data_IF_698919111149
#
_entry.id   IF_698919111149
#
_cell.length_a   1.000
_cell.length_b   1.000
_cell.length_c   1.000
_cell.angle_alpha   90.00
_cell.angle_beta   90.00
_cell.angle_gamma   90.00
#
_symmetry.space_group_name_H-M   'P 1'
#
loop_
_entity.id
_entity.type
_entity.pdbx_description
1 polymer ?
#
# COMPACT_ATOMS: atom_id res chain seq x y z
N UNK A 1 28.56 0.81 -11.66
CA UNK A 1 27.59 1.22 -10.40
C UNK A 1 26.40 1.66 -11.42
N UNK A 2 25.33 0.95 -11.35
CA UNK A 2 24.09 1.22 -11.76
C UNK A 2 23.73 2.41 -11.69
N UNK A 3 24.02 3.64 -11.62
CA UNK A 3 23.60 4.95 -11.68
C UNK A 3 22.63 5.46 -11.79
N UNK A 4 22.46 5.17 -13.29
CA UNK A 4 21.27 5.80 -14.11
C UNK A 4 20.30 5.24 -14.19
N UNK A 5 20.17 3.56 -13.88
CA UNK A 5 18.87 3.04 -13.55
C UNK A 5 18.24 2.80 -12.36
N UNK A 6 19.08 3.17 -11.33
CA UNK A 6 18.57 3.83 -10.13
C UNK A 6 17.89 5.07 -10.04
N UNK A 7 18.16 6.24 -11.01
CA UNK A 7 17.79 7.12 -10.97
C UNK A 7 16.41 7.00 -11.63
N UNK A 8 16.12 6.48 -12.54
CA UNK A 8 15.15 5.91 -13.73
C UNK A 8 14.04 5.11 -12.78
N UNK A 9 14.33 4.05 -12.56
CA UNK A 9 13.49 3.32 -12.01
C UNK A 9 13.56 2.78 -10.26
N UNK A 10 14.40 3.61 -9.73
CA UNK A 10 15.03 3.35 -8.23
C UNK A 10 13.84 4.57 -7.15
N UNK A 11 12.65 4.39 -6.24
CA UNK A 11 12.12 5.12 -5.39
C UNK A 11 12.92 5.83 -4.87
N UNK A 12 13.11 7.09 -4.41
CA UNK A 12 14.07 7.95 -4.32
C UNK A 12 14.03 8.02 -2.43
N UNK A 13 12.70 7.56 -1.95
CA UNK A 13 12.64 7.84 -0.22
C UNK A 13 13.06 6.51 0.26
N UNK A 14 13.81 5.73 0.54
CA UNK A 14 14.07 4.68 1.27
C UNK A 14 15.00 5.33 2.42
N UNK A 15 14.43 4.54 3.40
CA UNK A 15 15.38 4.73 4.45
C UNK A 15 16.27 4.20 4.88
N UNK A 16 17.49 4.50 5.31
CA UNK A 16 18.85 3.47 5.45
C UNK A 16 17.72 2.30 6.85
N UNK A 17 17.91 1.48 5.77
CA UNK A 17 17.38 -0.35 7.26
C UNK A 17 18.59 -0.67 7.27
N UNK A 18 18.94 -1.09 8.72
CA UNK A 18 20.11 -1.89 8.39
C UNK A 18 19.56 -3.10 9.79
N UNK A 19 20.89 -4.46 9.47
CA UNK A 19 19.85 -5.51 10.17
C UNK A 19 20.25 -4.78 11.66
N UNK A 20 18.69 -5.18 12.18
CA UNK A 20 18.44 -5.13 13.97
C UNK A 20 17.42 -4.13 14.04
N UNK A 21 17.20 -3.61 12.73
CA UNK A 21 15.97 -2.55 13.09
C UNK A 21 14.48 -3.18 13.05
N UNK A 22 13.61 -2.46 13.29
CA UNK A 22 12.52 -3.06 13.62
C UNK A 22 11.59 -1.78 12.91
N UNK A 23 10.83 -2.76 11.28
CA UNK A 23 10.26 -2.01 10.27
C UNK A 23 9.36 -2.20 9.85
N UNK A 24 8.43 -1.42 10.05
CA UNK A 24 7.11 -1.69 9.61
C UNK A 24 7.36 -1.62 8.23
N UNK A 25 6.58 -2.50 7.51
CA UNK A 25 6.13 -2.23 6.19
C UNK A 25 4.74 -2.39 5.71
N UNK A 26 4.25 -1.38 4.78
CA UNK A 26 2.59 -1.26 4.20
C UNK A 26 3.48 -2.07 2.95
N UNK A 27 2.56 -2.91 2.74
CA UNK A 27 2.63 -3.22 1.02
C UNK A 27 0.90 -3.86 0.95
N UNK A 28 0.89 -4.04 -0.37
CA UNK A 28 -0.43 -4.20 -1.21
C UNK A 28 -0.59 -5.55 -1.59
N UNK A 29 -1.42 -6.37 -1.39
CA UNK A 29 -1.93 -7.77 -1.60
C UNK A 29 -2.94 -7.65 -2.40
N UNK A 30 -2.87 -8.60 -3.44
CA UNK A 30 -4.24 -8.96 -4.10
C UNK A 30 -4.87 -9.96 -4.32
N UNK A 31 -5.92 -10.10 -3.52
CA UNK A 31 -6.36 -11.58 -3.31
C UNK A 31 -7.81 -11.36 -4.41
N UNK A 32 -7.23 -12.29 -5.43
CA UNK A 32 -8.70 -12.40 -6.74
C UNK A 32 -8.78 -10.89 -7.23
N UNK A 33 -9.92 -10.21 -7.22
CA UNK A 33 -10.29 -9.03 -7.69
C UNK A 33 -9.88 -8.12 -7.10
N UNK A 34 -9.89 -7.85 -5.05
CA UNK A 34 -9.74 -6.90 -4.32
C UNK A 34 -8.43 -6.57 -3.65
N UNK A 35 -8.23 -5.51 -3.95
CA UNK A 35 -6.94 -5.42 -3.05
C UNK A 35 -6.51 -4.25 -1.59
N UNK A 36 -5.76 -4.60 -0.86
CA UNK A 36 -6.01 -4.08 0.02
C UNK A 36 -4.52 -3.77 0.46
N UNK A 37 -3.68 -2.87 1.45
CA UNK A 37 -2.84 -2.46 2.11
C UNK A 37 -2.71 -3.35 3.51
N UNK A 38 -1.71 -4.61 3.78
CA UNK A 38 -1.67 -4.81 5.09
C UNK A 38 -0.01 -4.23 5.42
N UNK A 39 -0.01 -3.87 7.01
CA UNK A 39 1.34 -3.72 7.50
C UNK A 39 2.02 -4.83 7.80
N UNK A 40 3.24 -5.34 7.54
CA UNK A 40 4.19 -6.04 8.16
C UNK A 40 5.20 -5.49 8.94
N UNK A 41 4.94 -5.82 10.05
CA UNK A 41 6.38 -4.90 11.22
C UNK A 41 7.09 -6.71 12.03
N UNK A 42 8.48 -6.14 11.59
CA UNK A 42 9.33 -7.25 11.98
C UNK A 42 10.72 -6.90 12.24
N UNK A 43 11.75 -7.40 12.96
CA UNK A 43 12.77 -7.49 12.66
C UNK A 43 13.88 -7.87 11.86
N UNK A 44 14.50 -6.53 10.80
CA UNK A 44 15.06 -6.32 9.83
C UNK A 44 16.80 -7.58 10.05
N UNK A 45 16.65 -8.92 9.60
CA UNK A 45 17.83 -10.00 10.11
C UNK A 45 18.80 -9.85 9.26
N UNK A 46 18.55 -9.24 8.25
CA UNK A 46 19.46 -9.86 6.90
C UNK A 46 18.90 -8.52 5.58
N UNK A 47 20.29 -7.54 5.33
CA UNK A 47 20.00 -6.75 4.09
C UNK A 47 20.75 -7.49 3.04
N UNK A 48 20.26 -7.34 1.64
CA UNK A 48 21.17 -8.45 0.66
C UNK A 48 21.71 -6.94 -0.71
N UNK A 49 22.55 -7.20 -1.09
CA UNK A 49 22.82 -6.23 -2.48
C UNK A 49 23.10 -4.51 -2.25
N UNK A 50 22.72 -4.53 -0.48
CA UNK A 50 22.73 -3.11 -0.20
C UNK A 50 21.78 -2.03 -1.02
N UNK A 51 21.84 -0.96 -1.26
CA UNK A 51 21.77 0.10 -1.97
C UNK A 51 20.91 0.05 -3.46
N UNK A 52 21.50 -0.88 -3.99
CA UNK A 52 21.41 -1.69 -5.29
C UNK A 52 19.80 -1.76 -5.60
N UNK A 53 19.32 -1.31 -7.02
CA UNK A 53 17.89 -1.87 -7.56
C UNK A 53 17.32 -3.66 -7.06
N UNK A 54 18.51 -4.28 -7.31
CA UNK A 54 18.32 -6.04 -6.37
C UNK A 54 18.57 -5.59 -5.45
N UNK A 55 18.57 -4.56 -4.50
CA UNK A 55 18.72 -4.47 -2.87
C UNK A 55 17.12 -5.19 -2.34
N UNK A 56 17.49 -5.81 -1.33
CA UNK A 56 15.95 -6.15 -0.75
C UNK A 56 16.67 -6.48 1.22
N UNK A 57 15.78 -6.43 2.06
CA UNK A 57 15.82 -6.65 3.03
C UNK A 57 14.84 -8.04 3.53
N UNK A 58 15.27 -8.56 4.94
CA UNK A 58 14.39 -9.63 5.37
C UNK A 58 13.85 -9.02 6.57
N UNK A 59 12.62 -8.94 6.83
CA UNK A 59 11.96 -9.32 7.87
C UNK A 59 11.45 -10.25 8.58
N UNK A 60 11.83 -10.61 9.71
CA UNK A 60 11.45 -11.98 11.04
C UNK A 60 10.29 -11.21 12.02
N UNK A 61 9.26 -11.97 12.15
CA UNK A 61 8.25 -11.38 13.50
C UNK A 61 8.24 -13.15 13.75
N UNK A 62 7.18 -13.19 14.87
CA UNK A 62 6.72 -14.24 15.28
C UNK A 62 5.13 -13.53 15.40
N UNK A 63 4.04 -14.36 14.33
CA UNK A 63 2.30 -14.23 14.80
C UNK A 63 2.05 -15.41 14.84
N UNK A 64 1.01 -15.68 15.41
CA UNK A 64 0.41 -16.70 16.06
C UNK A 64 1.30 -18.19 16.83
N UNK A 65 2.80 -17.63 17.36
CA UNK A 65 3.44 -18.65 17.92
C UNK A 65 3.94 -19.22 16.48
N UNK A 66 3.99 -18.59 15.60
CA UNK A 66 5.04 -19.35 14.40
C UNK A 66 6.37 -18.51 13.67
N UNK A 67 7.22 -18.51 13.63
CA UNK A 67 7.85 -17.75 12.90
C UNK A 67 7.76 -17.45 11.37
N UNK A 68 7.46 -15.84 10.95
CA UNK A 68 7.12 -15.59 9.59
C UNK A 68 8.48 -14.75 9.08
N UNK A 69 8.75 -14.86 8.62
CA UNK A 69 10.01 -14.06 7.04
C UNK A 69 9.31 -13.70 5.92
N UNK A 70 9.87 -12.62 5.65
CA UNK A 70 9.27 -12.11 4.80
C UNK A 70 10.43 -11.51 3.81
N UNK A 71 11.02 -11.70 2.57
CA UNK A 71 11.83 -10.64 2.15
C UNK A 71 11.42 -9.24 1.02
N UNK A 72 11.28 -8.27 1.35
CA UNK A 72 11.06 -6.96 0.69
C UNK A 72 12.00 -6.73 -0.27
N UNK A 73 11.79 -6.11 -1.77
CA UNK A 73 13.20 -5.07 -2.44
C UNK A 73 12.74 -4.02 -2.22
N UNK A 74 13.64 -3.36 -1.90
CA UNK A 74 13.70 -1.68 -1.06
C UNK A 74 12.93 -0.82 -2.24
N UNK A 75 12.97 -1.53 -4.25
CA UNK A 75 12.64 -0.65 -4.61
C UNK A 75 11.19 -1.23 -5.57
N UNK A 76 10.11 -1.91 -4.85
CA UNK A 76 9.40 -2.86 -5.20
C UNK A 76 7.96 -2.31 -4.98
N UNK A 77 7.23 -1.89 -6.29
CA UNK A 77 6.06 -0.93 -6.80
C UNK A 77 5.18 -1.55 -5.68
N UNK A 78 5.12 -2.53 -5.28
CA UNK A 78 3.99 -3.42 -4.04
C UNK A 78 4.31 -2.56 -2.82
N UNK A 79 5.09 -1.90 -2.66
CA UNK A 79 5.21 -1.23 -1.08
C UNK A 79 4.96 0.22 -1.08
N UNK A 80 3.99 0.61 -0.48
CA UNK A 80 3.89 1.76 -0.25
C UNK A 80 4.19 2.77 0.63
N UNK A 81 4.85 2.32 1.97
CA UNK A 81 5.21 3.15 2.42
C UNK A 81 6.42 2.29 3.78
N UNK A 82 7.28 2.43 4.03
CA UNK A 82 8.04 1.96 5.27
C UNK A 82 8.40 2.58 6.39
N UNK A 83 8.47 2.66 7.89
CA UNK A 83 8.43 3.00 8.48
C UNK A 83 9.16 2.68 9.57
N UNK A 84 10.12 3.14 10.04
CA UNK A 84 11.59 2.69 10.72
C UNK A 84 10.93 2.99 12.60
N UNK A 85 10.29 1.51 12.91
CA UNK A 85 10.23 2.34 14.42
C UNK A 85 11.02 2.03 15.35
N UNK A 86 11.90 1.37 15.62
CA UNK A 86 13.14 1.02 16.48
C UNK A 86 14.47 1.11 15.62
N UNK A 87 15.90 1.25 16.30
CA UNK A 87 16.87 0.64 15.61
C UNK A 87 17.42 -0.28 16.81
N UNK A 88 18.20 -1.27 16.27
CA UNK A 88 19.09 -1.47 17.31
C UNK A 88 20.47 -1.66 16.68
N UNK A 89 21.77 -1.44 17.81
CA UNK A 89 22.91 -1.76 17.34
C UNK A 89 23.38 -3.56 17.39
N UNK A 90 23.27 -3.89 16.43
CA UNK A 90 23.85 -5.43 15.95
C UNK A 90 25.47 -5.29 15.86
N UNK A 91 26.05 -6.59 16.11
CA UNK A 91 27.43 -6.73 15.21
C UNK A 91 27.72 -7.54 14.25
N UNK A 92 26.37 -8.40 14.04
CA UNK A 92 26.51 -9.14 12.54
C UNK A 92 25.33 -8.09 11.53
N UNK A 93 25.87 -8.74 10.49
CA UNK A 93 25.36 -8.34 9.35
C UNK A 93 24.35 -9.30 8.88
N UNK A 94 24.11 -10.44 9.26
CA UNK A 94 23.39 -11.42 9.21
C UNK A 94 22.52 -12.27 10.46
N UNK A 95 21.46 -11.12 11.20
CA UNK A 95 21.00 -12.41 12.35
C UNK A 95 20.10 -13.37 12.01
N UNK A 96 20.83 -14.09 11.65
CA UNK A 96 20.07 -16.22 11.37
C UNK A 96 19.95 -16.54 12.74
N UNK A 97 20.71 -16.65 13.89
CA UNK A 97 20.60 -17.00 14.88
C UNK A 97 19.63 -16.98 15.64
N UNK A 98 18.55 -15.12 15.63
CA UNK A 98 17.59 -14.91 16.08
C UNK A 98 16.37 -16.11 15.86
N UNK A 99 16.73 -17.45 14.52
CA UNK A 99 15.51 -18.54 14.62
C UNK A 99 15.32 -19.13 15.47
N UNK A 100 17.00 -19.30 16.41
CA UNK A 100 17.01 -20.01 17.14
C UNK A 100 16.70 -19.97 18.48
N UNK A 101 16.50 -18.26 18.85
CA UNK A 101 16.80 -18.03 19.95
C UNK A 101 15.27 -18.29 20.46
N UNK A 102 15.57 -19.02 21.91
CA UNK A 102 14.10 -18.94 22.84
C UNK A 102 14.05 -18.25 24.12
N UNK A 103 12.97 -18.25 24.29
CA UNK A 103 13.10 -17.41 25.80
C UNK A 103 13.46 -16.21 26.21
N UNK A 104 14.40 -16.19 27.56
CA UNK A 104 14.81 -14.57 28.15
C UNK A 104 16.04 -14.06 26.51
N UNK A 105 16.62 -14.85 25.90
CA UNK A 105 16.95 -14.29 24.67
C UNK A 105 16.69 -14.44 23.45
N UNK A 106 15.76 -14.57 23.17
CA UNK A 106 14.49 -14.05 21.93
C UNK A 106 13.89 -12.44 22.53
N UNK A 107 13.51 -12.52 23.51
CA UNK A 107 12.88 -11.21 24.12
C UNK A 107 13.98 -10.06 24.39
N UNK A 108 15.21 -10.55 24.67
CA UNK A 108 16.42 -9.86 24.67
C UNK A 108 16.74 -8.95 23.11
N UNK A 109 16.70 -9.86 22.32
CA UNK A 109 16.66 -9.42 21.05
C UNK A 109 15.53 -8.83 20.29
N UNK A 110 13.79 -8.97 20.94
CA UNK A 110 13.22 -7.85 20.43
C UNK A 110 13.20 -6.66 21.60
N UNK A 111 13.45 -6.41 22.74
CA UNK A 111 13.84 -5.58 23.30
C UNK A 111 14.53 -4.44 22.79
N UNK A 112 14.72 -3.26 22.27
CA UNK A 112 15.83 -2.47 22.82
C UNK A 112 15.98 -1.49 23.20
N UNK A 113 16.63 -0.81 24.06
CA UNK A 113 16.33 0.44 24.40
C UNK A 113 16.40 1.90 24.47
N UNK A 114 16.86 1.80 23.18
CA UNK A 114 17.49 2.93 22.64
C UNK A 114 16.42 3.43 21.37
N UNK A 115 15.44 4.45 21.69
CA UNK A 115 15.15 5.15 20.53
C UNK A 115 15.26 5.90 19.68
N UNK A 116 15.39 6.22 18.44
CA UNK A 116 15.15 7.24 17.84
C UNK A 116 14.59 7.23 16.60
N UNK A 117 13.25 7.40 17.29
CA UNK A 117 12.09 7.41 16.28
C UNK A 117 12.05 8.13 14.48
N UNK A 118 12.37 7.79 13.79
CA UNK A 118 12.73 8.66 12.33
C UNK A 118 11.64 9.03 11.89
N UNK A 119 10.96 10.66 12.13
CA UNK A 119 9.91 10.90 11.69
C UNK A 119 10.12 11.48 10.44
N UNK A 120 10.87 10.65 9.26
CA UNK A 120 10.74 11.26 8.24
C UNK A 120 9.61 11.16 7.51
N UNK A 121 8.71 11.96 7.36
CA UNK A 121 6.96 12.34 6.69
C UNK A 121 7.21 11.94 5.39
N UNK A 122 7.64 10.61 4.97
CA UNK A 122 7.01 10.20 3.71
C UNK A 122 5.67 9.70 3.31
N UNK A 123 5.42 10.15 2.86
CA UNK A 123 4.31 9.81 2.36
C UNK A 123 3.02 10.96 2.16
N UNK A 124 3.04 11.90 2.91
CA UNK A 124 1.95 12.86 2.79
C UNK A 124 1.58 13.34 1.55
N UNK A 125 3.05 13.61 1.14
CA UNK A 125 2.94 14.36 -0.79
C UNK A 125 2.30 12.92 -1.93
N UNK A 126 2.54 11.54 -1.44
CA UNK A 126 2.02 10.27 -2.49
C UNK A 126 0.72 10.42 -1.43
N UNK A 127 -0.05 10.73 -0.90
CA UNK A 127 -1.34 10.24 0.02
C UNK A 127 -1.91 11.38 -0.64
N UNK A 128 -1.68 12.61 -0.01
CA UNK A 128 -2.38 13.51 -0.58
C UNK A 128 -2.59 13.86 -2.54
N UNK A 129 -1.36 13.08 -3.15
CA UNK A 129 -1.95 13.28 -4.56
C UNK A 129 -2.69 11.79 -4.58
N UNK A 130 -2.67 11.20 -3.79
CA UNK A 130 -4.00 9.40 -4.30
C UNK A 130 -5.51 10.21 -3.78
N UNK A 131 -5.36 11.35 -2.44
CA UNK A 131 -6.32 11.74 -2.47
C UNK A 131 -7.15 12.71 -3.20
N UNK A 132 -6.87 13.67 -3.53
CA UNK A 132 -6.94 14.38 -4.74
C UNK A 132 -7.15 13.82 -6.22
N UNK A 133 -6.59 12.97 -6.57
CA UNK A 133 -6.58 12.19 -7.81
C UNK A 133 -8.17 11.14 -7.51
N UNK A 134 -8.62 10.20 -6.28
CA UNK A 134 -9.70 10.05 -6.18
C UNK A 134 -11.22 11.05 -5.58
N UNK A 135 -10.76 12.13 -5.36
CA UNK A 135 -11.66 13.43 -4.95
C UNK A 135 -12.27 13.78 -6.45
N UNK A 136 -11.23 14.19 -7.58
CA UNK A 136 -11.65 14.21 -8.64
C UNK A 136 -12.11 13.30 -9.45
N UNK A 137 -11.84 12.09 -9.11
CA UNK A 137 -12.55 11.09 -9.42
C UNK A 137 -13.97 10.60 -8.99
N UNK A 138 -14.09 11.17 -8.09
CA UNK A 138 -15.49 11.34 -7.26
C UNK A 138 -16.24 12.41 -7.87
N UNK A 139 -15.69 13.27 -8.27
CA UNK A 139 -16.76 14.58 -8.21
C UNK A 139 -16.84 14.45 -10.28
N UNK A 140 -15.71 13.78 -11.05
CA UNK A 140 -16.24 13.17 -11.86
C UNK A 140 -17.71 12.62 -12.36
N UNK A 141 -16.93 11.29 -11.31
CA UNK A 141 -18.26 10.39 -11.22
C UNK A 141 -19.85 10.65 -10.72
N UNK A 142 -19.44 11.93 -9.77
CA UNK A 142 -20.73 12.75 -9.70
C UNK A 142 -21.39 13.53 -11.10
N UNK A 143 -20.60 14.08 -11.83
CA UNK A 143 -20.79 14.54 -12.71
C UNK A 143 -21.59 14.23 -14.12
N UNK A 144 -20.57 12.78 -14.17
CA UNK A 144 -21.81 11.68 -15.27
C UNK A 144 -23.15 11.38 -14.55
N UNK A 145 -22.80 10.87 -13.16
CA UNK A 145 -24.11 10.47 -12.70
C UNK A 145 -25.30 11.63 -12.71
N UNK A 146 -24.81 12.73 -12.71
CA UNK A 146 -25.46 14.09 -12.67
C UNK A 146 -26.29 14.39 -14.31
N UNK A 147 -25.60 13.93 -15.15
CA UNK A 147 -25.39 13.93 -16.17
C UNK A 147 -26.58 13.26 -17.10
N UNK A 148 -26.53 11.61 -16.57
CA UNK A 148 -26.85 10.53 -16.86
C UNK A 148 -28.47 10.57 -16.52
N UNK A 149 -28.37 11.09 -15.39
CA UNK A 149 -29.93 10.80 -14.93
C UNK A 149 -30.77 12.40 -15.29
N UNK A 150 -30.41 13.38 -15.80
CA UNK A 150 -31.26 14.22 -16.85
C UNK A 150 -31.13 13.90 -17.79
N UNK A 151 -30.16 12.92 -18.53
CA UNK A 151 -30.43 12.08 -19.96
C UNK A 151 -31.62 10.88 -20.31
N UNK A 152 -31.92 10.49 -18.44
CA UNK A 152 -32.85 9.20 -18.17
C UNK A 152 -34.15 10.32 -18.06
N UNK A 153 -34.29 11.56 -16.90
CA UNK A 153 -35.53 11.99 -17.37
C UNK A 153 -35.78 12.70 -18.43
N UNK A 154 -34.99 13.14 -19.59
CA UNK A 154 -35.61 13.62 -20.83
C UNK A 154 -36.18 12.78 -21.75
N UNK A 155 -35.34 11.56 -21.47
CA UNK A 155 -35.93 10.21 -22.03
C UNK A 155 -37.86 9.62 -21.59
N UNK A 156 -37.49 10.07 -20.42
CA UNK A 156 -38.20 9.55 -19.51
C UNK A 156 -40.07 10.28 -19.97
N UNK A 157 -39.73 11.62 -20.26
CA UNK A 157 -40.55 13.01 -20.51
C UNK A 157 -41.03 12.41 -22.08
N UNK A 158 -40.06 12.39 -22.94
CA UNK A 158 -40.58 11.78 -24.34
C UNK A 158 -41.30 10.73 -24.80
N UNK A 159 -41.00 9.77 -23.48
CA UNK A 159 -41.77 7.99 -23.38
C UNK A 159 -43.27 8.82 -23.26
N UNK A 160 -43.13 9.58 -22.11
CA UNK A 160 -44.54 9.48 -21.81
C UNK A 160 -45.58 10.52 -22.68
N UNK A 161 -44.99 11.45 -23.56
CA UNK A 161 -45.62 11.82 -24.15
C UNK A 161 -45.76 11.29 -25.97
N UNK A 162 -44.99 10.16 -26.26
CA UNK A 162 -45.48 9.08 -26.45
C UNK A 162 -46.44 8.38 -26.58
N UNK A 163 -46.77 8.16 -25.02
CA UNK A 163 -48.08 6.97 -24.71
C UNK A 163 -49.32 7.85 -24.74
N UNK A 164 -49.15 9.05 -24.28
CA UNK A 164 -50.21 10.06 -24.09
C UNK A 164 -50.65 10.16 -26.21
N UNK A 165 -49.67 10.22 -26.97
CA UNK A 165 -50.06 10.32 -28.36
C UNK A 165 -50.92 8.92 -28.62
N UNK A 166 -50.41 8.02 -28.75
CA UNK A 166 -50.83 6.34 -28.65
C UNK A 166 -52.27 5.97 -27.62
N UNK A 167 -52.94 6.79 -26.37
CA UNK A 167 -53.92 6.07 -26.20
C UNK A 167 -54.68 7.03 -26.99
N UNK A 168 -54.48 8.37 -27.31
CA UNK A 168 -55.61 8.93 -28.63
C UNK A 168 -56.01 8.28 -30.08
N UNK A 169 -55.27 7.44 -30.25
CA UNK A 169 -55.41 6.50 -31.55
C UNK A 169 -56.59 4.98 -31.36
N UNK A 170 -56.64 4.46 -30.31
CA UNK A 170 -57.05 3.40 -30.10
C UNK A 170 -58.47 3.45 -29.53
N UNK A 171 -59.32 4.69 -29.97
CA UNK A 171 -60.51 4.29 -29.72
C UNK A 171 -61.02 4.92 -30.45
N UNK A 172 -61.64 3.73 -32.19
CA UNK A 172 -62.62 4.51 -33.06
C UNK A 172 -64.26 4.21 -32.14
N UNK A 173 -64.78 5.22 -31.71
CA UNK A 173 -66.31 5.32 -31.17
C UNK A 173 -67.05 3.81 -31.95
N UNK A 174 -68.04 3.31 -31.75
CA UNK A 174 -69.12 2.39 -32.04
C UNK A 174 -70.14 2.36 -30.84
#
# INVERSE_FOLDING_TARGET
MNIDLISQFGKKNIPDIRPGDTVRVFYKITEGSKTRIQAFEGICICVKHGRGLDGSFTLRKISGGVGVEKNFPFHSPLISKFEKIKSRKVRQSKLYFIRDLVGKKAKKAKEAKDYKIWEEAFGEDELKKIEEEKAKAAEEKAEVKEKEKEELDKKFEAASAAHEEAESKENPKS
#
